data_IF_471030478973
#
_entry.id   IF_471030478973
#
_cell.length_a   1.000
_cell.length_b   1.000
_cell.length_c   1.000
_cell.angle_alpha   90.00
_cell.angle_beta   90.00
_cell.angle_gamma   90.00
#
_symmetry.space_group_name_H-M   'P 1'
#
loop_
_entity.id
_entity.type
_entity.pdbx_description
1 polymer ?
#
# COMPACT_ATOMS: atom_id res chain seq x y z
N UNK A 1 -1.73 12.10 12.82
CA UNK A 1 -1.21 12.41 11.79
C UNK A 1 -1.41 13.88 11.16
N UNK A 2 -2.10 14.93 11.44
CA UNK A 2 -1.40 16.41 11.35
C UNK A 2 -1.42 17.08 12.13
N UNK A 3 -1.07 16.55 13.57
CA UNK A 3 -1.23 17.30 14.85
C UNK A 3 0.88 16.75 14.91
N UNK A 4 1.00 17.35 15.98
CA UNK A 4 2.60 17.07 16.52
C UNK A 4 2.41 15.54 16.93
N UNK A 5 3.22 14.80 17.08
CA UNK A 5 3.82 13.17 17.06
C UNK A 5 2.71 12.48 16.01
N UNK A 6 2.73 13.18 15.08
CA UNK A 6 1.79 12.33 13.51
C UNK A 6 2.21 12.00 13.02
N UNK A 7 3.74 11.76 12.81
CA UNK A 7 4.56 10.57 12.25
C UNK A 7 4.27 9.35 12.31
N UNK A 8 4.61 8.77 14.24
CA UNK A 8 4.69 7.80 14.33
C UNK A 8 3.07 7.22 14.13
N UNK A 9 2.21 7.60 14.33
CA UNK A 9 0.43 7.90 13.60
C UNK A 9 0.80 7.18 12.63
N UNK A 10 1.29 8.12 11.33
CA UNK A 10 1.25 7.62 9.82
C UNK A 10 1.85 6.20 9.86
N UNK A 11 3.32 6.20 10.34
CA UNK A 11 4.39 4.90 10.59
C UNK A 11 3.09 3.56 11.04
N UNK A 12 2.25 3.85 12.17
CA UNK A 12 1.44 2.74 12.38
C UNK A 12 0.26 2.41 11.61
N UNK A 13 -0.19 3.36 11.08
CA UNK A 13 -1.71 3.43 9.88
C UNK A 13 -0.70 2.53 8.88
N UNK A 14 0.53 2.80 8.24
CA UNK A 14 1.26 2.22 7.04
C UNK A 14 1.44 0.33 7.49
N UNK A 15 2.01 0.32 8.53
CA UNK A 15 1.88 -0.75 9.48
C UNK A 15 0.49 -1.55 8.78
N UNK A 16 -0.52 -1.17 9.59
CA UNK A 16 -1.91 -1.58 9.04
C UNK A 16 -2.63 -1.84 8.00
N UNK A 17 -1.86 -0.86 6.60
CA UNK A 17 -2.40 -1.48 5.63
C UNK A 17 -1.52 -2.51 4.96
N UNK A 18 -0.45 -2.82 5.57
CA UNK A 18 0.80 -4.05 4.90
C UNK A 18 0.00 -4.85 4.80
N UNK A 19 -0.62 -5.23 6.66
CA UNK A 19 -0.99 -6.69 6.97
C UNK A 19 -2.14 -6.99 6.06
N UNK A 20 -3.04 -5.66 5.27
CA UNK A 20 -4.41 -5.60 4.69
C UNK A 20 -4.15 -6.55 3.39
N UNK A 21 -2.94 -6.12 2.41
CA UNK A 21 -2.34 -5.61 1.24
C UNK A 21 -3.12 -6.57 0.30
N UNK A 22 -3.14 -7.80 1.30
CA UNK A 22 -4.26 -8.71 -0.25
C UNK A 22 -5.73 -8.38 -0.53
N UNK A 23 -6.21 -8.10 0.73
CA UNK A 23 -7.54 -7.51 0.81
C UNK A 23 -7.78 -6.32 0.01
N UNK A 24 -6.89 -5.73 -0.11
CA UNK A 24 -6.99 -4.54 -0.48
C UNK A 24 -6.51 -4.96 -2.01
N UNK A 25 -5.48 -5.34 -2.64
CA UNK A 25 -5.18 -5.68 -4.15
C UNK A 25 -6.79 -6.38 -4.49
N UNK A 26 -7.33 -7.00 -3.59
CA UNK A 26 -8.40 -7.49 -4.07
C UNK A 26 -10.05 -6.45 -4.80
N UNK A 27 -9.65 -5.17 -3.76
CA UNK A 27 -10.82 -4.25 -3.68
C UNK A 27 -9.99 -3.22 -4.89
N UNK A 28 -9.07 -3.12 -5.23
CA UNK A 28 -8.42 -1.99 -5.64
C UNK A 28 -9.00 -2.36 -7.44
N UNK A 29 -9.39 -3.09 -7.47
CA UNK A 29 -10.04 -2.74 -9.40
C UNK A 29 -9.20 -3.98 -10.26
N UNK A 30 -10.26 -4.74 -11.09
CA UNK A 30 -9.71 -5.84 -11.67
C UNK A 30 -8.50 -5.23 -13.00
N UNK A 31 -7.82 -6.01 -13.18
CA UNK A 31 -6.88 -5.51 -14.31
C UNK A 31 -5.51 -4.73 -13.52
N UNK A 32 -5.76 -4.80 -12.53
CA UNK A 32 -4.14 -3.93 -11.38
C UNK A 32 -2.87 -4.71 -12.01
N UNK A 33 -3.35 -6.64 -12.35
CA UNK A 33 -1.97 -7.14 -12.45
C UNK A 33 -1.32 -6.86 -13.36
N UNK A 34 -1.97 -6.56 -14.61
CA UNK A 34 -0.95 -5.52 -15.78
C UNK A 34 -0.32 -4.56 -15.67
N UNK A 35 -0.70 -3.77 -14.57
CA UNK A 35 -0.40 -2.15 -14.03
C UNK A 35 0.98 -2.40 -13.01
N UNK A 36 0.72 -3.12 -12.22
CA UNK A 36 1.09 -3.02 -10.49
C UNK A 36 2.70 -4.36 -10.87
N UNK A 37 3.35 -3.77 -11.82
CA UNK A 37 4.48 -4.75 -12.02
C UNK A 37 5.79 -4.55 -11.47
N UNK A 38 6.06 -3.44 -10.68
CA UNK A 38 7.07 -2.83 -10.09
C UNK A 38 8.09 -1.85 -11.49
N UNK A 39 7.37 -1.75 -12.61
CA UNK A 39 7.74 -0.90 -13.67
C UNK A 39 7.22 0.42 -13.50
N UNK A 40 7.55 1.01 -14.07
CA UNK A 40 6.81 2.38 -14.42
C UNK A 40 5.89 3.22 -13.40
N UNK A 41 7.01 3.71 -12.33
CA UNK A 41 6.41 3.92 -11.32
C UNK A 41 5.66 3.27 -10.55
N UNK A 42 5.35 1.98 -10.35
CA UNK A 42 4.50 1.10 -10.05
C UNK A 42 5.13 -0.10 -8.92
N UNK A 43 4.81 -0.34 -7.62
CA UNK A 43 5.41 -1.37 -7.11
C UNK A 43 4.68 -3.04 -7.57
N UNK A 44 5.37 -3.81 -7.18
CA UNK A 44 4.70 -5.27 -8.08
C UNK A 44 3.69 -5.58 -7.21
N UNK A 45 2.36 -6.07 -7.76
CA UNK A 45 1.11 -6.54 -6.77
C UNK A 45 1.20 -7.51 -5.94
N UNK A 46 1.84 -7.79 -5.54
CA UNK A 46 2.10 -9.19 -4.62
C UNK A 46 3.71 -8.39 -3.33
N UNK A 47 3.71 -7.48 -3.06
CA UNK A 47 5.22 -6.79 -2.37
C UNK A 47 4.74 -5.25 -2.10
N UNK A 48 4.45 -5.13 -0.94
CA UNK A 48 3.92 -3.82 -0.15
C UNK A 48 5.21 -3.45 0.14
N UNK A 49 5.22 -2.01 -0.44
CA UNK A 49 6.42 -0.94 0.09
C UNK A 49 6.33 0.28 0.24
N UNK A 50 7.08 0.74 1.40
CA UNK A 50 6.67 2.70 1.63
C UNK A 50 7.86 3.34 2.01
#
# INVERSE_FOLDING_TARGET
MRNDGGYEVIKKAIGNLEKKHKEHIAAYGEGNERRLTGKHETADINTFLW
#
